data_IF_946548525904
#
_entry.id   IF_946548525904
#
_cell.length_a   1.000
_cell.length_b   1.000
_cell.length_c   1.000
_cell.angle_alpha   90.00
_cell.angle_beta   90.00
_cell.angle_gamma   90.00
#
_symmetry.space_group_name_H-M   'P 1'
#
loop_
_entity.id
_entity.type
_entity.pdbx_description
1 polymer ?
#
# COMPACT_ATOMS: atom_id res chain seq x y z
N UNK A 1 -22.25 -12.60 -15.66
CA UNK A 1 -21.90 -13.13 -14.45
C UNK A 1 -20.61 -12.16 -14.06
N UNK A 2 -19.95 -11.64 -13.09
CA UNK A 2 -19.08 -10.72 -12.83
C UNK A 2 -18.42 -11.25 -12.12
N UNK A 3 -16.78 -11.27 -11.60
CA UNK A 3 -16.08 -12.11 -10.86
C UNK A 3 -15.31 -10.74 -10.39
N UNK A 4 -15.15 -10.68 -9.67
CA UNK A 4 -14.23 -9.93 -8.47
C UNK A 4 -13.17 -9.84 -7.87
N UNK A 5 -12.14 -9.71 -7.66
CA UNK A 5 -10.99 -9.98 -6.74
C UNK A 5 -9.97 -9.12 -6.31
N UNK A 6 -10.09 -8.60 -5.13
CA UNK A 6 -9.62 -7.17 -4.94
C UNK A 6 -9.30 -7.34 -3.60
N UNK A 7 -8.34 -6.22 -3.10
CA UNK A 7 -7.42 -6.54 -1.27
C UNK A 7 -8.81 -6.07 -0.48
N UNK A 8 -8.58 -6.51 0.53
CA UNK A 8 -9.50 -6.51 2.29
C UNK A 8 -8.53 -6.04 3.11
N UNK A 9 -10.08 -5.59 3.95
CA UNK A 9 -9.31 -6.33 5.40
C UNK A 9 -10.15 -7.15 6.58
N UNK A 10 -9.98 -7.87 7.25
CA UNK A 10 -10.50 -8.29 8.45
C UNK A 10 -12.16 -7.59 8.75
N UNK A 11 -12.92 -8.26 9.02
CA UNK A 11 -14.30 -7.37 9.59
C UNK A 11 -14.06 -7.60 10.99
N UNK A 12 -12.96 -7.96 11.89
CA UNK A 12 -12.89 -7.55 12.74
C UNK A 12 -11.80 -6.40 12.92
N UNK A 13 -11.23 -5.98 12.45
CA UNK A 13 -10.87 -4.73 12.39
C UNK A 13 -11.10 -3.46 11.97
N UNK A 14 -11.15 -2.00 12.56
CA UNK A 14 -11.97 -1.05 12.46
C UNK A 14 -11.43 -0.15 11.06
N UNK A 15 -12.14 0.68 10.22
CA UNK A 15 -11.42 1.28 9.31
C UNK A 15 -10.64 1.96 9.31
N UNK A 16 -9.92 2.51 10.63
CA UNK A 16 -8.42 3.03 10.39
C UNK A 16 -7.47 1.98 10.32
N UNK A 17 -7.76 0.26 10.56
CA UNK A 17 -6.87 -0.10 10.25
C UNK A 17 -6.72 -0.81 8.85
N UNK A 18 -5.90 -0.23 7.79
CA UNK A 18 -5.93 -0.36 6.64
C UNK A 18 -4.57 -1.42 6.48
N UNK A 19 -4.64 -2.83 5.59
CA UNK A 19 -3.53 -3.37 5.39
C UNK A 19 -3.10 -2.92 4.29
N UNK A 20 -1.83 -2.56 3.98
CA UNK A 20 -0.86 -2.32 2.83
C UNK A 20 -0.73 -3.58 2.08
N UNK A 21 -0.87 -3.78 0.76
CA UNK A 21 -0.25 -4.76 -0.08
C UNK A 21 0.59 -5.75 0.69
N UNK A 22 0.77 -6.64 0.71
CA UNK A 22 1.98 -7.98 1.65
C UNK A 22 3.01 -7.16 2.60
N UNK A 23 1.82 -6.94 3.59
CA UNK A 23 2.41 -6.18 5.22
C UNK A 23 2.79 -4.99 4.54
N UNK A 24 2.63 -3.84 5.10
CA UNK A 24 2.95 -2.25 5.54
C UNK A 24 3.91 -1.59 4.47
N UNK A 25 3.59 -1.95 3.10
CA UNK A 25 4.62 -1.46 2.01
C UNK A 25 4.34 -0.32 2.05
N UNK A 26 3.07 0.53 2.78
CA UNK A 26 3.06 2.09 2.73
C UNK A 26 2.67 2.15 4.23
N UNK A 27 3.01 1.52 4.82
CA UNK A 27 2.57 1.63 6.15
C UNK A 27 3.69 2.70 6.80
N UNK A 28 4.42 2.06 8.47
CA UNK A 28 5.37 3.18 9.11
C UNK A 28 6.96 3.22 7.98
N UNK A 29 7.48 2.60 7.31
CA UNK A 29 8.45 2.87 6.56
C UNK A 29 8.20 3.65 5.44
N UNK A 30 6.96 3.74 4.92
CA UNK A 30 6.56 4.96 4.07
C UNK A 30 6.34 6.00 4.47
N UNK A 31 5.40 6.48 5.85
CA UNK A 31 5.34 7.69 6.60
C UNK A 31 7.15 8.36 6.83
N UNK A 32 7.71 7.33 7.41
CA UNK A 32 9.55 7.35 7.99
C UNK A 32 10.05 8.16 6.83
N UNK A 33 9.92 7.59 5.48
CA UNK A 33 10.42 8.32 4.64
C UNK A 33 9.93 9.36 4.12
N UNK A 34 8.84 9.61 4.28
CA UNK A 34 8.16 10.94 3.71
C UNK A 34 9.24 11.80 5.65
N UNK A 35 8.78 11.87 6.50
CA UNK A 35 9.21 12.10 7.05
C UNK A 35 10.85 12.94 7.16
N UNK A 36 11.70 11.20 7.14
CA UNK A 36 13.15 12.07 6.76
C UNK A 36 13.61 12.84 5.59
N UNK A 37 12.22 12.86 4.62
CA UNK A 37 12.53 14.46 3.39
C UNK A 37 11.93 15.45 4.22
N UNK A 38 11.40 15.78 4.86
CA UNK A 38 10.95 16.89 5.80
C UNK A 38 12.32 17.70 6.56
N UNK A 39 12.87 16.30 7.59
CA UNK A 39 14.14 16.75 8.37
C UNK A 39 15.35 16.80 7.59
N UNK A 40 15.17 16.57 6.23
CA UNK A 40 16.31 17.08 5.77
C UNK A 40 16.34 18.35 4.59
N UNK A 41 14.89 18.92 4.78
CA UNK A 41 14.56 20.03 4.30
C UNK A 41 14.46 19.91 2.79
N UNK A 42 13.86 18.80 2.27
CA UNK A 42 14.14 18.09 0.56
C UNK A 42 12.69 18.72 0.22
N UNK A 43 11.35 19.00 1.26
CA UNK A 43 10.49 18.87 1.37
C UNK A 43 9.34 20.02 2.33
N UNK A 44 8.56 20.68 2.19
CA UNK A 44 8.04 21.00 3.14
C UNK A 44 6.91 20.17 3.79
N UNK A 45 6.93 20.55 5.39
CA UNK A 45 5.76 19.64 6.48
C UNK A 45 4.15 19.80 5.42
N UNK A 46 4.41 20.84 5.02
CA UNK A 46 2.64 20.90 4.27
C UNK A 46 2.20 20.04 3.11
N UNK A 47 3.89 19.46 2.63
CA UNK A 47 3.52 18.70 1.52
C UNK A 47 3.45 17.41 1.93
N UNK A 48 4.15 17.07 2.86
CA UNK A 48 3.49 15.42 3.56
C UNK A 48 2.32 15.56 4.07
N UNK A 49 1.84 16.46 4.87
CA UNK A 49 0.86 16.35 5.32
C UNK A 49 -0.53 16.19 4.41
N UNK A 50 -0.57 17.09 2.92
CA UNK A 50 -1.20 16.92 2.11
C UNK A 50 -1.29 16.22 1.24
N UNK A 51 -0.25 15.02 0.93
CA UNK A 51 0.20 13.99 0.27
C UNK A 51 -1.35 12.58 1.28
N UNK A 52 -2.19 11.84 0.25
CA UNK A 52 -2.88 10.87 0.92
C UNK A 52 -2.89 10.45 -0.46
N UNK A 53 -2.33 8.89 0.21
CA UNK A 53 -3.20 7.42 -0.89
C UNK A 53 -4.53 7.46 -0.93
N UNK A 54 -5.19 7.33 -2.30
CA UNK A 54 -6.44 6.83 -2.90
C UNK A 54 -6.55 5.35 -2.46
N UNK A 55 -6.43 4.88 -1.50
CA UNK A 55 -6.53 3.55 -0.99
C UNK A 55 -7.87 3.71 -0.16
N UNK A 56 -8.79 2.29 -0.35
CA UNK A 56 -9.66 1.66 0.74
C UNK A 56 -9.66 0.70 0.55
N UNK A 57 -9.41 -0.35 1.75
CA UNK A 57 -9.42 -1.66 1.91
C UNK A 57 -10.67 -2.03 2.61
N UNK A 58 -11.77 -2.65 1.49
CA UNK A 58 -13.23 -2.65 2.41
C UNK A 58 -13.53 -4.08 3.14
N UNK A 59 -14.17 -4.22 4.09
CA UNK A 59 -14.32 -5.58 4.60
C UNK A 59 -15.40 -5.99 4.04
N UNK A 60 -15.58 -7.48 4.41
CA UNK A 60 -17.06 -8.35 3.45
C UNK A 60 -18.11 -7.47 3.96
N UNK A 61 -18.74 -7.17 5.02
CA UNK A 61 -20.15 -6.85 5.52
C UNK A 61 -20.14 -4.91 4.41
N UNK A 62 -19.22 -4.14 4.27
CA UNK A 62 -18.88 -2.80 3.73
C UNK A 62 -19.03 -3.21 2.43
N UNK A 63 -18.82 -4.49 1.49
CA UNK A 63 -19.22 -4.52 0.36
C UNK A 63 -20.03 -5.70 -0.09
N UNK A 64 -20.83 -6.24 1.31
CA UNK A 64 -22.13 -6.66 1.29
C UNK A 64 -23.17 -5.36 0.75
N UNK A 65 -22.83 -4.56 1.63
CA UNK A 65 -23.82 -3.29 1.39
C UNK A 65 -23.64 -2.34 0.51
N UNK A 66 -22.85 -2.26 0.40
CA UNK A 66 -22.11 -1.40 -1.02
C UNK A 66 -23.11 -2.25 -2.36
N UNK A 67 -22.86 -3.80 -2.37
CA UNK A 67 -23.49 -4.35 -3.38
C UNK A 67 -25.43 -4.21 -3.13
N UNK A 68 -25.94 -4.68 -2.42
CA UNK A 68 -27.05 -4.09 -1.70
C UNK A 68 -27.65 -3.19 -1.95
N UNK A 69 -26.80 -1.88 -1.72
CA UNK A 69 -27.60 -0.49 -1.70
C UNK A 69 -27.48 -0.17 -3.79
N UNK A 70 -26.68 -0.86 -4.49
CA UNK A 70 -26.31 -0.82 -6.29
C UNK A 70 -27.86 -1.19 -6.36
N UNK A 71 -28.35 -2.63 -6.03
CA UNK A 71 -29.60 -3.14 -6.37
C UNK A 71 -29.51 -3.87 -7.97
N UNK A 72 -28.83 -3.65 -8.61
CA UNK A 72 -28.66 -4.62 -9.77
C UNK A 72 -27.74 -5.97 -9.59
N UNK A 73 -27.31 -6.17 -8.34
CA UNK A 73 -26.17 -7.14 -8.45
C UNK A 73 -26.50 -8.41 -7.32
N UNK A 74 -26.80 -9.36 -7.73
CA UNK A 74 -26.63 -10.85 -6.34
C UNK A 74 -25.27 -10.99 -5.95
N UNK A 75 -25.28 -11.05 -4.48
CA UNK A 75 -23.78 -12.30 -4.48
C UNK A 75 -23.97 -13.22 -3.95
N UNK A 76 -23.13 -14.52 -5.35
CA UNK A 76 -23.39 -15.46 -5.76
C UNK A 76 -22.76 -15.96 -4.31
N UNK A 77 -21.70 -15.85 -4.48
CA UNK A 77 -20.76 -16.04 -3.36
C UNK A 77 -19.50 -15.13 -2.73
N UNK A 78 -19.18 -15.22 -1.73
CA UNK A 78 -18.06 -14.32 -1.33
C UNK A 78 -16.80 -14.88 -0.23
N UNK A 79 -16.24 -14.66 -1.02
CA UNK A 79 -15.11 -15.55 0.26
C UNK A 79 -13.78 -14.16 0.26
N UNK A 80 -13.37 -14.33 1.66
CA UNK A 80 -12.43 -13.44 2.21
C UNK A 80 -11.34 -14.86 2.23
N UNK A 81 -10.18 -14.11 1.79
CA UNK A 81 -9.18 -15.35 1.90
C UNK A 81 -7.60 -14.71 2.53
N UNK A 82 -7.37 -15.00 3.72
CA UNK A 82 -6.34 -14.44 4.27
C UNK A 82 -4.87 -14.54 4.17
N UNK A 83 -3.79 -14.09 4.39
CA UNK A 83 -2.52 -14.45 4.13
C UNK A 83 -1.88 -15.29 2.65
N UNK A 84 -2.56 -14.41 1.70
CA UNK A 84 -2.16 -14.24 0.71
C UNK A 84 -0.89 -13.95 0.45
N UNK A 85 0.13 -14.79 0.18
CA UNK A 85 1.73 -14.31 0.40
C UNK A 85 1.53 -13.75 -2.04
N UNK A 86 2.50 -12.42 -1.47
CA UNK A 86 2.66 -11.77 -2.86
C UNK A 86 3.69 -11.98 -3.38
N UNK A 87 4.74 -13.07 -3.02
CA UNK A 87 5.91 -14.37 -3.72
C UNK A 87 5.52 -15.24 -2.81
N UNK A 88 6.76 -16.57 -3.69
CA UNK A 88 6.77 -17.61 -3.07
C UNK A 88 7.21 -17.25 -1.62
N UNK A 89 7.51 -18.60 -0.46
CA UNK A 89 8.55 -18.37 0.08
C UNK A 89 9.56 -18.55 0.29
N UNK A 90 10.34 -19.25 -0.97
CA UNK A 90 11.50 -19.39 -1.58
C UNK A 90 11.99 -17.74 -1.83
N UNK A 91 11.27 -17.55 -2.64
CA UNK A 91 11.74 -16.08 -2.69
C UNK A 91 12.05 -15.41 -1.85
N UNK A 92 11.07 -15.17 -0.78
CA UNK A 92 10.67 -14.44 0.71
C UNK A 92 12.07 -14.70 0.93
N UNK A 93 12.19 -16.03 1.30
CA UNK A 93 13.52 -15.85 2.14
C UNK A 93 14.87 -15.95 1.62
N UNK A 94 14.80 -15.75 -0.25
CA UNK A 94 16.40 -15.69 -0.65
C UNK A 94 16.09 -13.80 -0.70
N UNK A 95 14.96 -13.08 -0.50
CA UNK A 95 15.10 -11.01 -0.75
C UNK A 95 15.69 -10.82 1.32
N UNK A 96 15.17 -11.79 1.99
CA UNK A 96 15.82 -11.34 3.28
C UNK A 96 16.92 -11.23 4.03
N UNK A 97 17.58 -12.41 2.84
CA UNK A 97 19.33 -12.53 3.34
C UNK A 97 20.15 -11.20 3.14
N UNK A 98 19.21 -10.37 2.32
CA UNK A 98 20.30 -9.06 1.98
C UNK A 98 18.97 -8.11 2.89
N UNK A 99 19.38 -7.20 3.64
CA UNK A 99 18.47 -6.17 4.02
C UNK A 99 18.67 -4.83 2.63
N UNK A 100 19.95 -4.75 1.60
CA UNK A 100 19.65 -3.63 0.94
C UNK A 100 18.79 -4.29 -0.59
N UNK A 101 19.06 -6.03 -0.62
CA UNK A 101 18.44 -6.80 -1.51
C UNK A 101 16.87 -6.66 -1.06
N UNK A 102 16.63 -6.80 -0.06
CA UNK A 102 15.22 -6.63 0.54
C UNK A 102 14.58 -5.32 0.30
N UNK A 103 15.01 -3.97 1.12
CA UNK A 103 15.12 -2.42 0.49
C UNK A 103 14.51 -2.49 -0.63
N UNK A 104 15.22 -2.69 -1.59
CA UNK A 104 15.32 -2.01 -3.09
C UNK A 104 13.94 -3.13 -3.99
N UNK A 105 13.78 -4.41 -3.18
CA UNK A 105 12.71 -4.77 -3.64
C UNK A 105 11.16 -4.20 -3.33
N UNK A 106 11.49 -3.96 -2.12
CA UNK A 106 10.07 -3.33 -1.34
C UNK A 106 9.77 -2.13 -2.00
N UNK A 107 10.84 -1.30 -2.02
CA UNK A 107 10.58 -0.11 -2.59
C UNK A 107 10.26 -0.25 -4.03
N UNK A 108 11.00 -0.93 -4.64
CA UNK A 108 10.54 -1.00 -6.62
C UNK A 108 9.14 -1.33 -6.36
N UNK A 109 8.80 -2.22 -5.54
CA UNK A 109 7.30 -2.73 -6.02
C UNK A 109 6.00 -1.49 -5.38
N UNK A 110 6.47 -0.69 -4.04
CA UNK A 110 5.77 0.00 -3.73
C UNK A 110 5.89 1.43 -4.87
N UNK A 111 7.08 1.91 -5.35
CA UNK A 111 7.00 2.65 -6.64
C UNK A 111 6.14 2.47 -7.78
N UNK A 112 6.20 0.77 -7.86
CA UNK A 112 5.19 0.23 -9.27
C UNK A 112 3.84 1.01 -9.20
N UNK A 113 3.19 0.84 -7.55
CA UNK A 113 1.90 1.31 -7.61
C UNK A 113 1.39 2.72 -7.70
N UNK A 114 2.40 3.25 -6.61
CA UNK A 114 2.11 4.94 -5.44
C UNK A 114 2.72 6.07 -6.50
N UNK A 115 4.57 5.45 -7.26
CA UNK A 115 4.93 6.26 -7.76
C UNK A 115 4.71 7.54 -8.68
N UNK A 116 3.96 7.73 -9.71
CA UNK A 116 3.31 8.26 -10.11
C UNK A 116 2.69 9.87 -9.49
N UNK A 117 2.34 8.65 -8.38
CA UNK A 117 1.28 9.48 -7.40
C UNK A 117 2.10 10.82 -6.64
N UNK A 118 3.33 10.06 -6.31
CA UNK A 118 4.05 10.77 -5.23
C UNK A 118 4.84 12.15 -6.36
N UNK A 119 5.27 11.16 -7.72
CA UNK A 119 6.06 12.43 -8.63
C UNK A 119 5.02 13.52 -8.78
N UNK A 120 3.85 13.05 -9.04
CA UNK A 120 2.51 14.23 -9.38
C UNK A 120 3.14 15.20 -8.34
N UNK A 121 3.07 14.74 -6.47
CA UNK A 121 3.28 15.19 -5.84
C UNK A 121 4.19 16.36 -5.24
N UNK A 122 5.41 15.59 -5.57
CA UNK A 122 6.91 16.04 -5.00
C UNK A 122 7.62 16.18 -6.24
N UNK A 123 7.25 15.80 -7.21
CA UNK A 123 7.98 15.95 -8.63
C UNK A 123 8.89 15.05 -8.31
N UNK A 124 9.64 14.89 -9.81
CA UNK A 124 10.65 14.04 -10.13
C UNK A 124 11.68 13.58 -9.48
N UNK A 125 12.68 14.88 -9.11
CA UNK A 125 13.82 14.85 -8.53
C UNK A 125 13.44 14.22 -6.69
N UNK A 126 12.64 14.86 -6.42
CA UNK A 126 12.31 14.56 -4.86
C UNK A 126 11.79 13.07 -4.86
N UNK A 127 10.91 12.42 -5.92
CA UNK A 127 10.57 11.49 -5.88
C UNK A 127 11.67 10.22 -5.68
N UNK A 128 12.57 10.41 -6.56
CA UNK A 128 13.77 9.62 -6.89
C UNK A 128 14.28 9.42 -5.47
N UNK A 129 14.75 10.71 -4.83
CA UNK A 129 15.07 10.45 -3.41
C UNK A 129 14.24 9.88 -2.79
N UNK A 130 13.16 10.24 -2.25
CA UNK A 130 11.93 9.43 -1.38
C UNK A 130 12.11 7.71 -1.57
N UNK A 131 12.37 7.36 -2.65
CA UNK A 131 12.16 5.73 -3.13
C UNK A 131 13.71 5.44 -3.03
N UNK A 132 14.95 5.98 -2.90
CA UNK A 132 16.04 5.64 -1.86
C UNK A 132 16.31 5.80 -0.77
N UNK A 133 15.72 6.83 -0.15
CA UNK A 133 15.33 7.15 1.37
C UNK A 133 14.57 5.41 1.83
N UNK A 134 13.53 5.18 0.87
CA UNK A 134 12.00 4.59 1.34
C UNK A 134 12.88 2.89 1.45
N UNK A 135 13.74 2.96 0.33
CA UNK A 135 14.70 1.09 0.10
C UNK A 135 15.43 1.22 1.32
N UNK A 136 15.91 2.14 2.03
CA UNK A 136 16.94 2.14 3.35
C UNK A 136 15.58 2.03 4.40
N UNK A 137 14.68 1.92 5.06
CA UNK A 137 13.55 2.32 5.88
C UNK A 137 13.53 0.76 5.85
#
# INVERSE_FOLDING_TARGET
VLFLCMMGRPDSWSPVQQVSVGGEFCGQDFENAWDELVTQGIIGRDLRDSFNLPWYFPNADELRQAVEKCGDFVIENLQVCEWVPSMSEEDFEEYIKDPKVFGCMKSNLVKSFVGSLVEAHIGKECTEIFFQVFSEK
#
